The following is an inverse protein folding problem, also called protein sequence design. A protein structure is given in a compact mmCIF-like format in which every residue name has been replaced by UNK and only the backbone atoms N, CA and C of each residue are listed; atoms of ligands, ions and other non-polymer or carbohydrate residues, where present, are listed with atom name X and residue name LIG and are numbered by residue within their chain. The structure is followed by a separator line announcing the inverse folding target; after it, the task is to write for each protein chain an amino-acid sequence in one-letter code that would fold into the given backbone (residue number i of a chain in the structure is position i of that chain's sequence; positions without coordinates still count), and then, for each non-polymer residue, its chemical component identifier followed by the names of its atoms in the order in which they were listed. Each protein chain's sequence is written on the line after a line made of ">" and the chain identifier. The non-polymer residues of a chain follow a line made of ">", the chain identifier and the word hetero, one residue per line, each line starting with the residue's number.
data_IF_103678183447
#
_entry.id   IF_103678183447
#
_cell.length_a   1.000
_cell.length_b   1.000
_cell.length_c   1.000
_cell.angle_alpha   90.00
_cell.angle_beta   90.00
_cell.angle_gamma   90.00
#
_symmetry.space_group_name_H-M   'P 1'
#
loop_
_entity.id
_entity.type
_entity.pdbx_description
1 polymer ?
#
# COMPACT_ATOMS: atom_id res chain seq x y z
N UNK A 1 9.26 -6.49 0.89
CA UNK A 1 9.11 -6.32 1.95
C UNK A 1 7.03 -5.84 1.91
N UNK A 2 6.98 -7.33 2.88
CA UNK A 2 5.23 -6.92 3.21
C UNK A 2 5.14 -5.61 4.83
N UNK A 3 4.00 -4.66 4.57
CA UNK A 3 3.75 -3.93 5.53
C UNK A 3 2.39 -3.93 5.75
N UNK A 4 1.95 -4.42 6.68
CA UNK A 4 0.41 -4.33 7.18
C UNK A 4 0.02 -2.93 7.50
N UNK A 5 -1.20 -2.47 7.00
CA UNK A 5 -1.83 -1.02 6.93
C UNK A 5 -3.13 -1.01 7.50
N UNK A 6 -3.66 0.12 8.55
CA UNK A 6 -4.72 0.25 8.63
C UNK A 6 -5.78 1.03 7.93
N UNK A 7 -4.97 1.23 7.08
CA UNK A 7 -5.86 2.09 6.23
C UNK A 7 -5.14 2.06 4.99
N UNK A 8 -5.50 1.27 3.94
CA UNK A 8 -4.32 1.24 2.86
C UNK A 8 -4.43 2.85 2.05
N UNK A 9 -5.36 3.23 1.86
CA UNK A 9 -5.62 4.90 0.68
C UNK A 9 -5.01 5.54 1.57
N UNK A 10 -5.01 6.17 2.94
CA UNK A 10 -4.87 6.77 3.72
C UNK A 10 -2.87 6.51 3.82
N UNK A 11 -2.04 5.43 3.27
CA UNK A 11 -0.81 5.11 3.36
C UNK A 11 -0.14 5.35 1.80
N UNK A 12 -1.05 4.92 0.70
CA UNK A 12 -0.79 5.59 -0.27
C UNK A 12 -0.46 7.16 -0.53
N UNK A 13 -1.63 7.66 -0.20
CA UNK A 13 -1.39 8.84 -0.03
C UNK A 13 -0.31 9.89 0.56
N UNK A 14 0.27 9.18 2.10
CA UNK A 14 1.35 9.45 2.42
C UNK A 14 2.76 9.08 1.38
N UNK A 15 2.31 8.07 0.53
CA UNK A 15 3.92 7.54 0.48
C UNK A 15 4.02 8.79 -0.79
N UNK A 16 2.80 9.03 -1.73
CA UNK A 16 2.90 9.93 -2.49
C UNK A 16 3.57 11.49 -2.02
N UNK A 17 3.29 12.01 -0.87
CA UNK A 17 3.69 13.14 -0.39
C UNK A 17 4.97 13.03 -0.42
N UNK A 18 5.39 11.64 0.63
CA UNK A 18 7.13 11.59 0.71
C UNK A 18 7.54 11.53 -0.71
N UNK A 19 7.72 11.47 -1.70
CA UNK A 19 7.86 11.35 -3.56
C UNK A 19 8.02 10.17 -3.55
N UNK A 20 7.21 9.34 -3.08
CA UNK A 20 7.73 7.55 -3.57
C UNK A 20 6.47 7.76 -4.63
N UNK A 21 6.47 6.23 -5.16
CA UNK A 21 5.49 5.92 -6.79
C UNK A 21 4.48 5.07 -6.23
N UNK A 22 3.33 4.63 -6.85
CA UNK A 22 2.42 3.90 -6.63
C UNK A 22 2.53 2.97 -7.98
N UNK A 23 3.22 1.48 -7.29
CA UNK A 23 3.99 1.00 -8.87
C UNK A 23 2.40 -0.20 -9.29
N UNK A 24 1.67 -0.20 -7.94
CA UNK A 24 0.94 -1.12 -8.58
C UNK A 24 -0.15 -0.59 -7.90
N UNK A 25 -1.69 -0.26 -8.95
CA UNK A 25 -2.69 0.44 -7.53
C UNK A 25 -3.25 -0.40 -6.76
N UNK A 26 -4.08 -0.24 -5.83
CA UNK A 26 -4.39 -1.01 -4.80
C UNK A 26 -5.54 -1.91 -5.20
N UNK A 27 -5.43 -3.18 -5.03
CA UNK A 27 -6.38 -4.34 -5.66
C UNK A 27 -7.50 -4.83 -4.55
N UNK A 28 -8.69 -5.32 -4.47
CA UNK A 28 -9.09 -6.44 -3.93
C UNK A 28 -8.80 -7.82 -3.87
N UNK A 29 -8.37 -8.49 -2.58
CA UNK A 29 -7.95 -9.58 -3.03
C UNK A 29 -9.22 -10.73 -2.33
N UNK A 30 -10.34 -10.28 -1.75
CA UNK A 30 -11.23 -10.53 -1.18
C UNK A 30 -11.11 -10.87 0.42
N UNK A 31 -9.70 -11.28 0.60
CA UNK A 31 -9.20 -10.83 1.89
C UNK A 31 -8.75 -9.89 2.72
N UNK A 32 -8.31 -9.09 2.01
CA UNK A 32 -8.11 -7.51 1.94
C UNK A 32 -7.52 -6.64 0.84
N UNK A 33 -6.99 -5.51 0.53
CA UNK A 33 -6.63 -4.90 -0.48
C UNK A 33 -5.01 -4.80 -0.80
N UNK A 34 -4.23 -4.97 -1.51
CA UNK A 34 -2.98 -4.41 -1.50
C UNK A 34 -2.45 -3.59 -2.38
N UNK A 35 -1.21 -3.21 -2.17
CA UNK A 35 -0.49 -2.21 -3.39
C UNK A 35 0.63 -2.18 -3.12
N UNK A 36 1.57 -2.06 -4.59
CA UNK A 36 3.04 -1.69 -4.16
C UNK A 36 3.20 -0.69 -4.77
N UNK A 37 4.35 -0.23 -3.47
CA UNK A 37 4.59 1.41 -3.64
C UNK A 37 5.94 1.27 -3.99
N UNK A 38 6.84 2.50 -4.59
CA UNK A 38 8.44 2.60 -4.49
C UNK A 38 9.01 3.96 -3.49
N UNK A 39 9.66 3.94 -2.42
CA UNK A 39 10.27 5.07 -1.64
C UNK A 39 10.90 5.75 -2.87
N UNK A 40 11.03 6.98 -2.44
CA UNK A 40 11.89 7.82 -2.88
C UNK A 40 13.56 7.46 -3.40
N UNK A 41 13.88 6.54 -2.54
CA UNK A 41 15.50 5.98 -2.86
C UNK A 41 15.25 4.42 -3.77
N UNK A 42 14.35 4.56 -4.08
CA UNK A 42 13.93 2.67 -5.24
C UNK A 42 13.71 1.52 -4.19
N UNK A 43 13.34 1.60 -2.93
CA UNK A 43 12.51 0.76 -2.53
C UNK A 43 11.48 0.41 -2.95
N UNK A 44 11.03 -0.91 -2.91
CA UNK A 44 9.74 -1.69 -3.31
C UNK A 44 9.43 -2.55 -2.43
N UNK A 45 8.22 -2.10 -1.56
CA UNK A 45 7.35 -2.56 -0.28
C UNK A 45 5.63 -2.76 -1.04
N UNK A 46 5.15 -3.61 -0.78
CA UNK A 46 4.02 -4.22 -0.93
C UNK A 46 2.90 -3.73 0.69
N UNK A 47 2.03 -3.06 0.54
CA UNK A 47 1.18 -2.83 1.60
C UNK A 47 -0.24 -3.70 1.83
N UNK A 48 -0.55 -4.28 2.46
CA UNK A 48 -2.05 -4.60 3.21
C UNK A 48 -2.36 -4.22 3.84
N UNK A 49 -3.90 -4.26 3.76
CA UNK A 49 -4.65 -3.90 4.45
C UNK A 49 -5.58 -5.32 4.66
N UNK A 50 -5.26 -6.16 5.79
CA UNK A 50 -6.72 -6.66 6.20
C UNK A 50 -8.02 -6.51 5.45
N UNK A 51 -8.72 -6.88 5.25
CA UNK A 51 -10.45 -7.01 5.29
C UNK A 51 -10.89 -6.90 6.46
N UNK A 52 -11.69 -5.86 6.71
CA UNK A 52 -12.27 -5.78 8.12
C UNK A 52 -13.32 -6.46 8.41
N UNK A 53 -13.60 -7.85 9.08
CA UNK A 53 -14.61 -8.28 9.13
C UNK A 53 -15.80 -7.90 9.47
N UNK A 54 -17.04 -7.96 9.26
CA UNK A 54 -17.86 -7.61 10.01
C UNK A 54 -18.71 -7.56 11.06
#
# INVERSE_FOLDING_TARGET
>A
VYINVADLEQSMARCAELGGRILVAARDLGSGRMCVIQDPAGAVAALWEPAQGP
#
